data_IF_239954259857
#
_entry.id   IF_239954259857
#
_cell.length_a   1.000
_cell.length_b   1.000
_cell.length_c   1.000
_cell.angle_alpha   90.00
_cell.angle_beta   90.00
_cell.angle_gamma   90.00
#
_symmetry.space_group_name_H-M   'P 1'
#
loop_
_entity.id
_entity.type
_entity.pdbx_description
1 polymer ?
#
# COMPACT_ATOMS: atom_id res chain seq x y z
N UNK A 1 -5.72 -26.30 8.71
CA UNK A 1 -5.49 -24.97 8.41
C UNK A 1 -5.67 -23.81 10.02
N UNK A 2 -6.60 -24.04 10.73
CA UNK A 2 -7.25 -23.61 11.82
C UNK A 2 -6.08 -23.62 12.70
N UNK A 3 -5.80 -25.74 12.70
CA UNK A 3 -4.02 -25.96 13.94
C UNK A 3 -3.27 -25.04 13.69
N UNK A 4 -2.90 -24.97 12.36
CA UNK A 4 -1.40 -23.37 11.99
C UNK A 4 -1.66 -22.48 12.22
N UNK A 5 -3.02 -21.97 11.98
CA UNK A 5 -3.47 -20.63 12.37
C UNK A 5 -3.28 -20.62 14.42
N UNK A 6 -3.83 -21.04 14.62
CA UNK A 6 -3.66 -21.18 15.95
C UNK A 6 -2.77 -21.55 16.64
N UNK A 7 -1.22 -22.08 16.07
CA UNK A 7 -0.05 -22.30 16.27
C UNK A 7 0.73 -20.61 15.95
N UNK A 8 0.68 -20.06 14.99
CA UNK A 8 0.81 -18.80 14.56
C UNK A 8 0.63 -17.96 15.05
N UNK A 9 -0.77 -17.72 15.32
CA UNK A 9 -1.24 -16.87 16.78
C UNK A 9 -0.66 -17.04 18.06
N UNK A 10 -0.29 -18.28 18.24
CA UNK A 10 0.29 -18.31 19.82
C UNK A 10 1.94 -17.67 19.51
N UNK A 11 2.65 -17.98 18.82
CA UNK A 11 3.94 -17.52 18.44
C UNK A 11 4.02 -15.58 18.15
N UNK A 12 3.25 -15.66 17.37
CA UNK A 12 2.76 -13.82 16.92
C UNK A 12 2.66 -13.31 18.29
N UNK A 13 1.83 -13.87 19.00
CA UNK A 13 1.09 -13.17 20.28
C UNK A 13 2.78 -13.11 21.29
N UNK A 14 3.19 -13.85 21.15
CA UNK A 14 4.96 -14.11 21.81
C UNK A 14 5.86 -12.90 21.42
N UNK A 15 5.46 -13.10 20.10
CA UNK A 15 6.37 -11.69 19.58
C UNK A 15 5.58 -10.35 19.88
N UNK A 16 4.34 -10.31 20.29
CA UNK A 16 3.85 -8.81 20.70
C UNK A 16 3.41 -8.22 19.24
N UNK A 17 2.78 -9.35 18.46
CA UNK A 17 2.50 -8.72 17.24
C UNK A 17 1.00 -8.65 17.37
N UNK A 18 0.40 -6.99 17.32
CA UNK A 18 -0.51 -6.69 17.35
C UNK A 18 -1.29 -6.74 15.96
N UNK A 19 -2.38 -6.97 15.55
CA UNK A 19 -3.04 -7.41 14.08
C UNK A 19 -4.46 -6.89 14.23
N UNK A 20 -4.96 -6.70 13.33
CA UNK A 20 -6.77 -6.57 12.99
C UNK A 20 -6.93 -7.86 13.00
N UNK A 21 -8.60 -8.45 14.06
CA UNK A 21 -9.22 -9.54 13.18
C UNK A 21 -8.64 -10.05 12.19
N UNK A 22 -8.36 -11.53 11.34
CA UNK A 22 -8.10 -12.02 10.37
C UNK A 22 -9.70 -12.73 9.56
N UNK A 23 -9.92 -12.23 8.62
CA UNK A 23 -11.03 -12.90 7.44
C UNK A 23 -10.25 -13.90 6.75
N UNK A 24 -9.71 -14.73 6.68
CA UNK A 24 -9.40 -15.66 5.82
C UNK A 24 -10.34 -16.03 4.70
N UNK A 25 -9.72 -16.01 3.85
CA UNK A 25 -11.09 -16.72 2.33
C UNK A 25 -9.50 -17.60 1.33
N UNK A 26 -10.06 -18.42 0.96
CA UNK A 26 -9.60 -19.92 -0.17
C UNK A 26 -10.35 -19.01 -1.36
N UNK A 27 -9.25 -19.08 -2.26
CA UNK A 27 -9.85 -18.35 -3.75
C UNK A 27 -9.49 -19.07 -5.12
N UNK A 28 -9.80 -19.38 -5.88
CA UNK A 28 -9.41 -19.98 -7.27
C UNK A 28 -8.62 -19.03 -7.59
N UNK A 29 -7.17 -19.55 -8.52
CA UNK A 29 -6.63 -18.66 -9.43
C UNK A 29 -7.13 -17.38 -10.32
N UNK A 30 -8.68 -17.83 -11.03
CA UNK A 30 -9.18 -16.70 -11.52
C UNK A 30 -9.42 -15.64 -10.61
N UNK A 31 -10.28 -15.78 -9.06
CA UNK A 31 -10.31 -14.90 -8.58
C UNK A 31 -9.33 -13.88 -7.88
N UNK A 32 -8.38 -15.01 -7.64
CA UNK A 32 -6.81 -14.10 -7.40
C UNK A 32 -6.84 -12.95 -8.57
N UNK A 33 -6.86 -13.30 -10.07
CA UNK A 33 -6.33 -12.43 -10.81
C UNK A 33 -7.24 -11.51 -11.07
N UNK A 34 -8.56 -11.48 -10.77
CA UNK A 34 -9.65 -10.82 -10.25
C UNK A 34 -9.37 -9.64 -9.39
N UNK A 35 -8.71 -9.73 -8.28
CA UNK A 35 -8.77 -9.39 -6.82
C UNK A 35 -7.29 -8.38 -7.36
N UNK A 36 -6.67 -9.37 -7.73
CA UNK A 36 -5.16 -8.47 -8.76
C UNK A 36 -4.81 -7.14 -9.30
N UNK A 37 -6.12 -7.30 -10.67
CA UNK A 37 -6.52 -6.65 -11.33
C UNK A 37 -7.11 -5.36 -10.79
N UNK A 38 -8.28 -5.45 -9.54
CA UNK A 38 -8.57 -4.22 -8.53
C UNK A 38 -7.89 -3.85 -7.93
N UNK A 39 -6.54 -3.73 -7.87
CA UNK A 39 -5.65 -3.52 -6.75
C UNK A 39 -6.12 -4.39 -5.45
N UNK A 40 -6.16 -5.59 -5.30
CA UNK A 40 -6.45 -6.15 -4.17
C UNK A 40 -7.80 -5.93 -3.56
N UNK A 41 -8.69 -4.96 -4.29
CA UNK A 41 -10.04 -4.97 -3.66
C UNK A 41 -11.27 -5.54 -4.78
N UNK A 42 -12.30 -6.17 -3.67
CA UNK A 42 -13.00 -6.90 -5.05
C UNK A 42 -14.29 -6.31 -4.73
N UNK A 43 -14.42 -4.90 -4.48
CA UNK A 43 -15.59 -3.88 -5.07
C UNK A 43 -15.06 -3.14 -5.12
N UNK A 44 -14.36 -2.78 -6.40
CA UNK A 44 -13.96 -1.94 -7.11
C UNK A 44 -14.75 -1.11 -7.93
N UNK A 45 -14.95 0.11 -8.22
CA UNK A 45 -15.72 0.78 -9.64
C UNK A 45 -15.14 -0.22 -10.71
N UNK A 46 -15.98 -0.64 -12.02
CA UNK A 46 -15.40 -0.77 -13.04
C UNK A 46 -14.41 0.02 -13.69
N UNK A 47 -13.54 0.12 -14.61
CA UNK A 47 -12.74 0.75 -15.24
C UNK A 47 -11.77 -0.18 -16.24
N UNK A 48 -12.08 0.28 -17.60
CA UNK A 48 -11.15 -0.64 -18.50
C UNK A 48 -9.93 -0.73 -18.28
N UNK A 49 -8.62 0.06 -17.31
CA UNK A 49 -7.46 0.04 -16.84
C UNK A 49 -7.35 -1.40 -15.84
N UNK A 50 -8.23 -1.67 -15.24
CA UNK A 50 -8.40 -2.85 -14.39
C UNK A 50 -8.26 -4.59 -15.35
N UNK A 51 -9.16 -4.50 -15.82
CA UNK A 51 -9.44 -5.26 -17.43
C UNK A 51 -8.22 -5.37 -17.87
N UNK A 52 -7.57 -4.70 -18.62
CA UNK A 52 -6.05 -4.42 -19.42
C UNK A 52 -5.50 -4.96 -18.47
N UNK A 53 -5.35 -4.81 -17.17
CA UNK A 53 -4.05 -5.40 -16.07
C UNK A 53 -4.34 -6.62 -15.65
N UNK A 54 -5.79 -6.69 -15.89
CA UNK A 54 -5.83 -8.17 -15.95
C UNK A 54 -5.47 -9.16 -16.85
N UNK A 55 -6.38 -8.64 -18.25
CA UNK A 55 -5.12 -9.81 -19.57
C UNK A 55 -3.66 -9.98 -19.35
N UNK A 56 -3.33 -8.63 -19.38
CA UNK A 56 -1.22 -8.52 -18.88
C UNK A 56 -1.08 -9.76 -17.99
N UNK A 57 -1.80 -9.53 -16.68
CA UNK A 57 -1.07 -10.45 -15.81
C UNK A 57 -1.48 -11.74 -16.14
N UNK A 58 -2.92 -12.07 -16.30
CA UNK A 58 -3.60 -14.00 -17.47
C UNK A 58 -2.73 -14.36 -18.49
N UNK A 59 -1.92 -13.29 -19.45
CA UNK A 59 -1.03 -13.66 -20.02
C UNK A 59 0.39 -14.07 -19.49
N UNK A 60 0.49 -13.23 -18.57
CA UNK A 60 1.99 -14.09 -18.18
C UNK A 60 1.98 -14.89 -17.12
N UNK A 61 1.01 -15.11 -16.07
CA UNK A 61 0.55 -16.44 -16.19
C UNK A 61 0.71 -17.71 -16.61
N UNK A 62 -0.24 -17.54 -17.74
CA UNK A 62 -0.12 -18.72 -18.85
C UNK A 62 0.68 -18.90 -19.77
N UNK A 63 1.44 -18.28 -19.69
CA UNK A 63 3.02 -18.13 -20.43
C UNK A 63 4.07 -18.79 -18.93
N UNK A 64 3.93 -18.63 -18.18
CA UNK A 64 5.10 -19.25 -17.55
C UNK A 64 6.07 -18.10 -17.16
N UNK A 65 5.47 -16.70 -17.81
CA UNK A 65 6.62 -15.61 -17.15
C UNK A 65 6.19 -14.98 -15.87
N UNK A 66 5.34 -15.70 -15.16
CA UNK A 66 4.90 -14.70 -13.66
C UNK A 66 4.46 -15.70 -12.88
N UNK A 67 4.78 -16.40 -11.79
CA UNK A 67 3.90 -16.54 -11.12
C UNK A 67 2.91 -15.76 -10.17
N UNK A 68 1.93 -16.09 -10.10
CA UNK A 68 0.97 -15.82 -9.15
C UNK A 68 1.38 -14.95 -7.86
N UNK A 69 0.98 -13.97 -7.31
CA UNK A 69 1.35 -13.93 -5.43
C UNK A 69 0.39 -15.42 -5.16
N UNK A 70 0.85 -15.63 -3.81
CA UNK A 70 0.34 -16.88 -3.16
C UNK A 70 -0.57 -16.12 -2.15
N UNK A 71 -0.60 -14.80 -2.35
CA UNK A 71 -1.62 -14.02 -1.24
C UNK A 71 -2.50 -13.02 -2.00
N UNK A 72 -3.09 -12.10 -1.30
CA UNK A 72 -3.40 -11.41 -1.84
C UNK A 72 -4.17 -10.36 0.15
N UNK A 73 -3.39 -9.34 0.37
CA UNK A 73 -4.41 -9.03 1.79
C UNK A 73 -4.81 -7.14 1.40
N UNK A 74 -5.68 -7.12 2.52
CA UNK A 74 -6.66 -6.38 2.12
C UNK A 74 -6.58 -5.65 3.39
N UNK A 75 -5.66 -4.40 3.76
CA UNK A 75 -5.96 -3.44 4.93
C UNK A 75 -7.36 -2.93 5.59
N UNK A 76 -8.65 -3.67 6.02
CA UNK A 76 -9.60 -3.92 6.44
C UNK A 76 -9.94 -4.13 7.82
N UNK A 77 -10.54 -3.80 8.79
CA UNK A 77 -11.14 -4.30 10.08
C UNK A 77 -12.45 -5.04 9.82
N UNK A 78 -12.54 -6.33 9.99
CA UNK A 78 -11.55 -7.42 10.12
C UNK A 78 -10.26 -7.19 8.83
N UNK A 79 -9.35 -7.49 9.27
CA UNK A 79 -8.38 -7.70 7.90
C UNK A 79 -8.38 -8.70 6.93
N UNK A 80 -8.55 -8.35 5.32
CA UNK A 80 -9.40 -9.82 4.75
C UNK A 80 -7.98 -10.28 4.05
N UNK A 81 -7.66 -11.59 4.31
CA UNK A 81 -6.13 -12.33 3.61
C UNK A 81 -6.85 -13.41 2.80
N UNK A 82 -6.57 -13.30 0.79
CA UNK A 82 -6.95 -14.33 0.11
C UNK A 82 -5.95 -14.75 0.55
N UNK A 83 -6.01 -16.81 0.00
CA UNK A 83 -5.20 -17.48 0.12
C UNK A 83 -5.43 -18.52 -1.25
N UNK A 84 -4.45 -18.54 -2.08
CA UNK A 84 -4.80 -19.66 -3.24
C UNK A 84 -5.33 -21.08 -2.42
N UNK A 85 -6.52 -21.72 -3.39
CA UNK A 85 -6.66 -22.73 -3.05
C UNK A 85 -5.80 -23.60 -3.77
N UNK A 86 -4.71 -23.45 -4.46
CA UNK A 86 -3.72 -24.76 -5.62
C UNK A 86 -2.59 -25.06 -4.29
N UNK A 87 -2.58 -23.81 -3.20
CA UNK A 87 -1.02 -23.86 -2.43
C UNK A 87 -1.19 -25.37 -1.59
N UNK A 88 0.02 -26.09 -1.54
CA UNK A 88 0.36 -26.31 -0.81
C UNK A 88 -0.11 -26.46 1.03
N UNK A 89 0.20 -26.96 1.85
CA UNK A 89 -0.23 -26.88 3.43
C UNK A 89 0.98 -25.93 4.13
N UNK A 90 2.31 -26.57 3.47
CA UNK A 90 3.35 -25.41 3.93
C UNK A 90 2.90 -24.09 3.44
N UNK A 91 2.55 -24.10 1.81
CA UNK A 91 2.65 -22.23 1.63
C UNK A 91 1.46 -21.62 2.10
N UNK A 92 0.31 -22.61 2.44
CA UNK A 92 -1.35 -22.54 3.31
C UNK A 92 -0.24 -21.52 4.74
N UNK A 93 0.45 -22.24 5.62
CA UNK A 93 0.99 -21.73 6.73
C UNK A 93 1.97 -20.32 6.55
N UNK A 94 3.08 -20.60 5.56
CA UNK A 94 3.90 -19.54 5.15
C UNK A 94 2.97 -18.44 4.61
N UNK A 95 1.68 -18.29 4.09
CA UNK A 95 1.20 -16.96 3.56
C UNK A 95 0.76 -16.90 4.90
N UNK A 96 -0.43 -17.83 5.54
CA UNK A 96 -0.78 -17.25 6.77
C UNK A 96 -0.50 -16.05 7.92
N UNK A 97 1.17 -16.83 7.90
CA UNK A 97 2.72 -16.08 8.39
C UNK A 97 2.60 -14.68 8.27
N UNK A 98 2.74 -14.31 7.28
CA UNK A 98 3.27 -13.23 5.91
C UNK A 98 2.04 -11.98 5.78
N UNK A 99 0.95 -12.84 5.54
CA UNK A 99 -0.60 -11.71 4.91
C UNK A 99 -1.16 -11.40 6.56
N UNK A 100 -1.69 -13.15 7.06
CA UNK A 100 -2.87 -12.25 8.36
C UNK A 100 -1.81 -11.87 9.46
N UNK A 101 0.01 -12.45 9.85
CA UNK A 101 0.38 -11.80 11.10
C UNK A 101 1.37 -10.64 10.55
N UNK A 102 2.30 -10.52 9.21
CA UNK A 102 3.02 -9.95 8.65
C UNK A 102 2.50 -8.27 8.24
N UNK A 103 1.81 -8.28 7.34
CA UNK A 103 1.01 -7.36 6.64
C UNK A 103 -0.29 -7.01 7.13
N UNK A 104 -0.74 -7.40 8.48
CA UNK A 104 -1.69 -7.18 9.11
C UNK A 104 -1.10 -6.27 10.37
N UNK A 105 0.15 -6.79 10.81
CA UNK A 105 0.57 -5.99 12.04
C UNK A 105 1.35 -4.59 11.67
N UNK A 106 1.56 -5.15 10.51
CA UNK A 106 2.42 -3.35 9.76
C UNK A 106 1.32 -2.70 9.74
N UNK A 107 0.09 -2.89 8.63
CA UNK A 107 -1.06 -1.99 8.77
C UNK A 107 -1.59 -1.07 9.98
N UNK A 108 -1.88 -2.13 10.55
CA UNK A 108 -2.38 -1.51 11.83
C UNK A 108 -1.81 -0.84 12.63
N UNK A 109 -0.04 -0.70 12.72
CA UNK A 109 0.43 -0.44 13.88
C UNK A 109 1.34 0.96 13.04
N UNK A 110 2.11 0.78 11.87
CA UNK A 110 2.68 1.98 11.10
C UNK A 110 1.95 3.46 11.06
N UNK A 111 2.43 4.40 11.32
CA UNK A 111 2.24 5.54 11.40
C UNK A 111 1.61 6.36 10.29
N UNK A 112 2.22 5.81 8.94
CA UNK A 112 1.34 6.51 7.83
C UNK A 112 0.07 5.72 7.83
N UNK A 113 -0.37 4.82 7.89
CA UNK A 113 -1.04 3.99 7.85
C UNK A 113 -2.21 4.08 8.25
N UNK A 114 -1.71 4.05 10.24
CA UNK A 114 -2.40 4.89 11.15
C UNK A 114 -3.10 6.25 10.90
N UNK A 115 -2.47 7.07 10.01
CA UNK A 115 -2.64 8.41 9.89
C UNK A 115 -3.58 8.76 8.33
N UNK A 116 -3.11 7.53 7.47
CA UNK A 116 -3.73 7.49 5.85
C UNK A 116 -4.97 7.29 6.02
N UNK A 117 -5.31 5.63 6.45
CA UNK A 117 -5.98 4.77 6.28
C UNK A 117 -6.88 4.56 7.44
N UNK A 118 -7.85 4.47 6.84
CA UNK A 118 -9.22 3.99 7.84
C UNK A 118 -9.84 2.50 7.46
N UNK A 119 -9.17 1.17 8.40
CA UNK A 119 -9.49 -0.14 7.57
C UNK A 119 -10.98 -0.05 8.17
N UNK A 120 -11.65 0.85 8.98
CA UNK A 120 -12.97 0.04 9.46
C UNK A 120 -13.98 0.56 8.73
N UNK A 121 -13.63 1.70 7.92
CA UNK A 121 -14.52 2.39 6.67
C UNK A 121 -14.50 2.35 5.44
N UNK A 122 -13.17 1.59 4.97
CA UNK A 122 -12.63 1.30 3.70
C UNK A 122 -13.86 0.44 2.70
N UNK A 123 -14.17 -0.73 3.34
CA UNK A 123 -15.38 -1.33 2.57
C UNK A 123 -16.70 -0.68 2.22
N UNK A 124 -17.32 -0.39 3.14
CA UNK A 124 -18.43 0.57 2.91
C UNK A 124 -18.01 1.74 1.94
N UNK A 125 -16.79 2.69 2.09
CA UNK A 125 -16.63 3.75 1.08
C UNK A 125 -16.48 3.01 -0.19
N UNK A 126 -15.80 1.96 -0.59
CA UNK A 126 -16.03 1.40 -1.69
C UNK A 126 -17.42 0.57 -2.48
N UNK A 127 -17.79 0.37 -1.93
CA UNK A 127 -19.39 -0.22 -2.18
C UNK A 127 -20.08 1.03 -2.63
N UNK A 128 -20.19 2.59 -1.73
CA UNK A 128 -20.02 3.84 -1.92
C UNK A 128 -19.92 3.74 -3.26
N UNK A 129 -18.81 3.87 -3.92
CA UNK A 129 -17.98 4.11 -4.61
C UNK A 129 -18.22 4.31 -5.96
N UNK A 130 -18.57 2.07 -5.86
CA UNK A 130 -19.04 1.60 -7.01
C UNK A 130 -20.33 2.47 -7.37
N UNK A 131 -21.59 1.94 -6.47
CA UNK A 131 -23.22 2.46 -6.58
C UNK A 131 -23.15 3.74 -7.28
N UNK A 132 -22.00 5.00 -6.67
CA UNK A 132 -22.55 6.02 -6.91
C UNK A 132 -21.89 6.67 -8.51
N UNK A 133 -20.68 5.53 -8.59
CA UNK A 133 -20.40 5.43 -10.45
C UNK A 133 -21.05 4.66 -11.14
N UNK A 134 -22.34 3.49 -11.18
CA UNK A 134 -23.19 3.29 -11.97
C UNK A 134 -24.48 4.01 -11.98
N UNK A 135 -24.47 4.47 -10.41
CA UNK A 135 -25.86 5.92 -10.97
C UNK A 135 -25.80 6.60 -11.72
N UNK A 136 -24.11 7.00 -11.65
CA UNK A 136 -23.68 8.40 -12.99
C UNK A 136 -24.17 8.07 -13.92
N UNK A 137 -23.37 6.63 -14.34
CA UNK A 137 -23.18 5.74 -16.00
C UNK A 137 -24.65 5.67 -16.38
N UNK A 138 -25.47 5.29 -15.48
CA UNK A 138 -27.30 5.11 -15.30
C UNK A 138 -27.57 6.71 -16.06
N UNK A 139 -27.19 7.48 -15.78
CA UNK A 139 -27.93 8.80 -15.56
C UNK A 139 -27.55 9.80 -16.90
N UNK A 140 -26.31 9.98 -16.91
CA UNK A 140 -25.22 10.65 -17.92
C UNK A 140 -24.59 9.73 -18.70
N UNK A 141 -24.60 9.00 -18.98
CA UNK A 141 -24.31 7.86 -20.25
C UNK A 141 -22.55 7.48 -19.95
N UNK A 142 -22.03 6.10 -20.18
CA UNK A 142 -21.16 5.21 -20.04
C UNK A 142 -20.04 6.01 -20.45
N UNK A 143 -20.20 6.56 -21.67
CA UNK A 143 -18.66 7.47 -22.15
C UNK A 143 -18.38 8.59 -21.63
N UNK A 144 -19.34 9.48 -21.22
CA UNK A 144 -18.93 10.96 -20.53
C UNK A 144 -18.52 10.54 -19.07
N UNK A 145 -18.80 9.33 -18.27
CA UNK A 145 -18.25 9.23 -16.95
C UNK A 145 -16.86 8.61 -17.29
N UNK A 146 -16.61 7.56 -18.11
CA UNK A 146 -15.25 6.80 -18.55
C UNK A 146 -14.16 7.87 -19.25
N UNK A 147 -14.66 8.72 -19.61
CA UNK A 147 -13.15 9.82 -19.87
C UNK A 147 -13.24 10.88 -18.51
N UNK A 148 -14.16 10.95 -18.26
CA UNK A 148 -13.58 11.59 -16.49
C UNK A 148 -13.14 10.87 -15.69
N UNK A 149 -13.36 9.62 -15.66
CA UNK A 149 -12.69 8.73 -14.70
C UNK A 149 -11.30 8.19 -15.35
N UNK A 150 -10.93 8.57 -16.57
CA UNK A 150 -9.83 8.32 -17.57
C UNK A 150 -8.85 9.70 -17.12
N UNK A 151 -9.35 10.80 -17.25
CA UNK A 151 -8.65 12.06 -16.66
C UNK A 151 -8.06 12.24 -15.10
N UNK A 152 -9.41 11.21 -14.16
CA UNK A 152 -9.08 11.24 -12.92
C UNK A 152 -7.80 10.44 -12.76
N UNK A 153 -8.10 8.81 -13.35
CA UNK A 153 -7.37 7.73 -13.48
C UNK A 153 -5.58 8.30 -13.64
N UNK A 154 -5.04 9.13 -14.47
CA UNK A 154 -4.45 9.46 -15.40
C UNK A 154 -3.24 10.46 -14.32
N UNK A 155 -4.55 11.53 -13.13
CA UNK A 155 -4.04 12.63 -12.12
C UNK A 155 -3.84 12.13 -10.82
N UNK A 156 -4.19 10.22 -10.56
CA UNK A 156 -4.06 9.60 -9.58
C UNK A 156 -3.08 9.90 -8.47
N UNK A 157 -2.00 9.50 -9.50
CA UNK A 157 -0.78 10.35 -8.48
C UNK A 157 -0.47 11.22 -7.96
N UNK A 158 -1.14 12.31 -8.35
CA UNK A 158 -0.92 13.56 -8.02
C UNK A 158 -2.02 13.94 -7.05
N UNK A 159 -3.12 13.02 -6.84
CA UNK A 159 -4.36 13.25 -5.83
C UNK A 159 -4.06 13.70 -4.61
N UNK A 160 -2.67 13.41 -3.86
CA UNK A 160 -2.79 13.25 -2.50
C UNK A 160 -1.76 14.44 -1.97
N UNK A 161 -1.97 15.05 -0.60
CA UNK A 161 -1.40 16.36 -0.39
C UNK A 161 -0.83 15.52 0.75
N UNK A 162 0.73 15.97 0.51
CA UNK A 162 2.13 15.16 1.38
C UNK A 162 2.01 15.69 2.47
N UNK A 163 1.62 16.58 2.97
CA UNK A 163 1.70 17.33 3.72
C UNK A 163 0.70 17.70 4.62
N UNK A 164 -0.41 16.98 4.00
CA UNK A 164 -1.87 17.59 4.83
C UNK A 164 -2.83 16.55 5.18
N UNK A 165 -3.01 15.98 6.89
CA UNK A 165 -3.66 14.57 7.03
C UNK A 165 -5.36 14.70 7.01
N UNK A 166 -5.52 13.50 6.38
CA UNK A 166 -7.28 13.99 6.08
C UNK A 166 -7.98 13.40 7.42
N UNK A 167 -8.84 13.99 7.91
CA UNK A 167 -9.89 13.71 8.91
C UNK A 167 -10.59 12.55 8.89
N UNK A 168 -10.87 11.66 9.54
CA UNK A 168 -11.66 10.34 10.18
C UNK A 168 -12.91 10.53 9.61
N UNK A 169 -13.46 10.49 8.74
CA UNK A 169 -15.33 11.11 8.65
C UNK A 169 -15.80 9.73 8.60
N UNK A 170 -17.31 9.84 9.18
CA UNK A 170 -17.69 8.65 8.83
C UNK A 170 -18.30 8.91 7.42
N UNK A 171 -18.79 7.48 7.13
CA UNK A 171 -20.01 7.12 5.86
C UNK A 171 -21.05 8.16 5.89
N UNK A 172 -21.88 7.74 7.34
CA UNK A 172 -23.18 8.84 7.48
C UNK A 172 -22.87 10.14 7.21
N UNK A 173 -21.62 10.94 7.74
CA UNK A 173 -21.37 12.39 7.75
C UNK A 173 -20.53 12.59 6.05
N UNK A 174 -20.60 11.69 5.86
CA UNK A 174 -19.69 11.90 4.12
C UNK A 174 -21.24 12.13 3.12
N UNK A 175 -22.12 10.92 3.62
CA UNK A 175 -23.37 11.10 2.80
C UNK A 175 -24.17 12.42 2.92
N UNK A 176 -24.28 12.87 4.23
CA UNK A 176 -24.92 14.41 4.83
C UNK A 176 -24.14 15.35 3.92
N UNK A 177 -22.83 15.61 4.45
CA UNK A 177 -21.90 16.34 3.67
C UNK A 177 -22.30 16.62 1.92
N UNK A 178 -22.07 14.95 1.45
CA UNK A 178 -22.83 15.32 -0.24
C UNK A 178 -23.90 16.07 -0.08
N UNK A 179 -24.97 15.86 0.05
CA UNK A 179 -25.91 16.24 0.27
C UNK A 179 -26.00 18.02 0.58
N UNK A 180 -25.72 18.23 1.54
CA UNK A 180 -25.49 19.44 1.89
C UNK A 180 -24.58 20.33 0.96
N UNK A 181 -23.72 19.66 0.24
CA UNK A 181 -23.00 20.42 -0.75
C UNK A 181 -23.69 20.52 -2.21
N UNK A 182 -24.52 19.28 -2.64
CA UNK A 182 -25.41 19.27 -3.86
C UNK A 182 -25.96 20.78 -3.52
N UNK A 183 -26.74 20.24 -2.44
CA UNK A 183 -27.88 21.88 -1.74
C UNK A 183 -26.94 23.08 -1.87
N UNK A 184 -25.66 23.51 -2.08
CA UNK A 184 -25.33 24.83 -1.82
C UNK A 184 -24.59 25.02 -2.92
N UNK A 185 -23.96 24.21 -3.73
CA UNK A 185 -23.95 24.31 -5.54
C UNK A 185 -25.01 25.05 -5.82
N UNK A 186 -26.57 24.10 -5.70
CA UNK A 186 -27.55 24.49 -6.19
C UNK A 186 -27.94 26.44 -5.81
N UNK A 187 -27.46 26.35 -4.31
CA UNK A 187 -27.85 27.67 -3.83
C UNK A 187 -26.62 28.83 -4.47
N UNK A 188 -25.50 28.12 -4.90
CA UNK A 188 -24.65 28.84 -5.18
C UNK A 188 -24.52 29.62 -7.06
N UNK A 189 -25.39 28.56 -7.80
CA UNK A 189 -25.53 28.58 -8.98
C UNK A 189 -27.09 29.64 -9.27
N UNK A 190 -28.35 29.57 -8.40
CA UNK A 190 -29.23 30.20 -8.04
C UNK A 190 -28.81 31.59 -7.94
N UNK A 191 -27.84 32.08 -7.44
CA UNK A 191 -27.47 33.52 -6.74
C UNK A 191 -26.34 34.04 -7.92
N UNK A 192 -25.50 33.53 -8.28
CA UNK A 192 -24.81 33.74 -9.31
C UNK A 192 -25.59 33.79 -10.90
N UNK A 193 -26.74 33.38 -11.25
CA UNK A 193 -27.68 33.60 -12.54
C UNK A 193 -28.81 35.37 -11.77
N UNK A 194 -28.77 35.30 -10.62
CA UNK A 194 -29.81 36.59 -10.23
C UNK A 194 -28.69 37.56 -9.74
N UNK A 195 -27.60 37.47 -10.06
CA UNK A 195 -26.92 39.00 -10.51
C UNK A 195 -25.71 38.93 -11.28
N UNK A 196 -26.30 38.79 -12.80
CA UNK A 196 -25.71 39.08 -13.74
C UNK A 196 -25.82 40.57 -14.31
N UNK A 197 -24.68 41.31 -13.85
CA UNK A 197 -24.84 42.64 -14.30
C UNK A 197 -23.86 42.74 -16.06
N UNK A 198 -24.76 43.63 -16.90
CA UNK A 198 -24.37 43.75 -18.32
C UNK A 198 -23.07 43.93 -18.51
N UNK A 199 -22.38 43.08 -18.95
CA UNK A 199 -21.00 43.48 -19.13
C UNK A 199 -20.50 45.01 -19.86
N UNK A 200 -19.55 45.75 -18.87
CA UNK A 200 -19.39 46.95 -19.56
C UNK A 200 -17.84 47.09 -20.00
N UNK A 201 -17.48 47.29 -20.62
CA UNK A 201 -16.22 46.80 -21.47
C UNK A 201 -14.78 47.03 -20.85
N UNK A 202 -14.01 46.28 -21.12
CA UNK A 202 -12.83 45.56 -20.79
C UNK A 202 -12.02 47.12 -20.29
N UNK A 203 -11.68 47.08 -18.75
CA UNK A 203 -10.32 47.38 -18.32
C UNK A 203 -8.91 46.45 -17.85
N UNK A 204 -7.92 46.90 -18.33
CA UNK A 204 -7.18 46.88 -18.58
C UNK A 204 -6.17 45.65 -17.91
N UNK A 205 -5.37 44.83 -18.66
CA UNK A 205 -5.10 43.79 -17.97
C UNK A 205 -4.02 43.67 -17.14
N UNK A 206 -4.58 43.83 -15.84
CA UNK A 206 -3.77 43.45 -14.51
C UNK A 206 -2.88 42.45 -14.94
N UNK A 207 -1.85 42.67 -15.10
CA UNK A 207 -0.48 41.26 -15.01
C UNK A 207 -1.35 40.22 -14.39
N UNK A 208 -1.85 38.91 -14.79
CA UNK A 208 -2.79 38.06 -14.41
C UNK A 208 -2.10 37.63 -13.49
N UNK A 209 -2.45 38.06 -12.56
CA UNK A 209 -2.32 37.23 -10.93
C UNK A 209 -2.06 35.65 -10.87
N UNK A 210 -1.20 35.27 -10.14
CA UNK A 210 -0.47 34.04 -10.49
C UNK A 210 -1.77 33.91 -9.88
N UNK A 211 -2.35 32.58 -10.16
CA UNK A 211 -3.41 32.01 -9.30
C UNK A 211 -3.41 30.10 -9.46
N UNK A 212 -3.31 29.51 -8.46
CA UNK A 212 -3.55 29.83 -7.15
C UNK A 212 -2.23 30.57 -6.68
N UNK A 213 -2.01 31.34 -5.78
CA UNK A 213 -0.94 32.25 -5.14
C UNK A 213 0.10 31.39 -4.40
N UNK A 214 -0.08 30.24 -4.29
CA UNK A 214 0.37 28.64 -3.88
C UNK A 214 0.14 27.43 -4.72
N UNK A 215 1.29 26.95 -4.75
CA UNK A 215 1.39 26.07 -5.35
C UNK A 215 0.94 24.79 -4.88
N UNK A 216 0.06 23.75 -5.52
CA UNK A 216 -0.95 23.04 -5.14
C UNK A 216 -0.28 21.12 -5.44
N UNK A 217 0.14 20.84 -4.30
CA UNK A 217 0.35 19.47 -4.73
C UNK A 217 -1.09 18.63 -5.38
N UNK A 218 -2.01 18.36 -4.68
CA UNK A 218 -3.61 18.10 -4.92
C UNK A 218 -3.94 18.16 -6.29
N UNK A 219 -3.41 17.76 -7.41
CA UNK A 219 -4.30 18.35 -8.67
C UNK A 219 -5.66 18.01 -8.67
N UNK A 220 -6.06 16.87 -7.99
CA UNK A 220 -7.37 16.65 -8.13
C UNK A 220 -8.39 17.55 -7.00
N UNK A 221 -7.62 17.78 -5.80
CA UNK A 221 -8.41 18.27 -4.66
C UNK A 221 -8.40 19.53 -5.23
N UNK A 222 -7.23 20.32 -6.04
CA UNK A 222 -7.41 21.99 -6.61
C UNK A 222 -8.63 21.75 -7.37
N UNK A 223 -8.47 20.99 -8.42
CA UNK A 223 -9.69 20.84 -9.48
C UNK A 223 -11.39 20.76 -8.69
N UNK A 224 -11.42 19.69 -7.63
CA UNK A 224 -12.71 19.97 -6.59
C UNK A 224 -13.02 21.16 -6.54
N UNK A 225 -12.30 21.98 -6.08
CA UNK A 225 -12.43 23.32 -5.62
C UNK A 225 -12.54 24.63 -6.31
N UNK A 226 -11.91 24.52 -7.40
CA UNK A 226 -11.58 25.49 -8.46
C UNK A 226 -11.98 25.51 -9.54
N UNK A 227 -12.94 24.17 -10.21
CA UNK A 227 -12.75 24.32 -11.27
C UNK A 227 -14.74 24.44 -11.25
N UNK A 228 -14.77 26.27 -12.16
CA UNK A 228 -16.19 26.46 -11.99
C UNK A 228 -17.36 25.37 -12.93
N UNK A 229 -16.95 24.43 -14.02
CA UNK A 229 -17.50 24.37 -14.90
C UNK A 229 -17.93 22.92 -14.01
N UNK A 230 -17.44 22.38 -13.46
CA UNK A 230 -17.22 20.92 -12.68
C UNK A 230 -18.73 20.68 -12.48
N UNK A 231 -19.66 20.02 -13.16
CA UNK A 231 -20.97 19.53 -12.34
C UNK A 231 -20.88 19.11 -10.75
N UNK A 232 -21.72 18.58 -10.35
CA UNK A 232 -22.22 18.45 -8.72
C UNK A 232 -21.36 16.66 -9.07
N UNK A 233 -21.65 15.62 -9.73
CA UNK A 233 -21.37 14.37 -10.18
C UNK A 233 -20.06 13.96 -10.81
N UNK A 234 -19.57 15.55 -11.52
CA UNK A 234 -18.07 15.00 -11.75
C UNK A 234 -17.52 15.36 -10.57
N UNK A 235 -17.05 16.41 -9.91
CA UNK A 235 -16.50 16.94 -8.65
C UNK A 235 -16.78 15.75 -7.29
N UNK A 236 -17.94 14.51 -7.29
CA UNK A 236 -17.98 13.57 -6.40
C UNK A 236 -16.98 12.43 -7.18
N UNK A 237 -16.80 12.25 -8.39
CA UNK A 237 -15.88 11.41 -9.35
C UNK A 237 -14.81 11.70 -8.85
N UNK A 238 -14.18 13.09 -9.08
CA UNK A 238 -12.87 13.50 -8.98
C UNK A 238 -12.70 13.13 -7.33
N UNK A 239 -13.13 13.79 -6.75
CA UNK A 239 -13.49 13.01 -5.18
C UNK A 239 -13.09 11.61 -4.40
N UNK A 240 -14.21 10.73 -5.72
CA UNK A 240 -13.66 8.77 -5.31
C UNK A 240 -12.11 8.52 -5.39
N UNK A 241 -11.71 9.24 -6.89
CA UNK A 241 -10.50 8.86 -7.02
C UNK A 241 -9.46 9.42 -6.32
N UNK A 242 -9.66 10.49 -5.68
CA UNK A 242 -9.00 11.04 -4.97
C UNK A 242 -8.44 10.47 -3.55
N UNK A 243 -9.50 10.33 -3.07
CA UNK A 243 -10.02 8.94 -1.54
C UNK A 243 -9.46 8.07 -1.61
N UNK A 244 -9.46 6.88 -3.05
CA UNK A 244 -9.18 5.90 -3.24
C UNK A 244 -7.14 6.10 -3.41
N UNK A 245 -6.65 7.24 -4.27
CA UNK A 245 -5.42 7.68 -4.01
C UNK A 245 -4.94 7.53 -2.99
N UNK A 246 -5.77 8.02 -2.22
CA UNK A 246 -5.15 8.43 -0.64
C UNK A 246 -5.18 7.28 0.23
N UNK A 247 -5.76 6.58 0.32
CA UNK A 247 -5.83 5.41 0.54
C UNK A 247 -4.88 4.59 0.63
N UNK A 248 -4.15 4.10 -0.79
CA UNK A 248 -3.30 3.26 -1.10
C UNK A 248 -1.68 4.18 -1.03
N UNK A 249 -1.70 5.29 -0.38
CA UNK A 249 -0.44 6.00 -0.81
C UNK A 249 0.52 5.46 -0.11
N UNK A 250 0.14 5.20 1.57
CA UNK A 250 1.35 4.30 2.39
C UNK A 250 1.54 3.15 2.04
N UNK A 251 0.80 2.68 1.19
CA UNK A 251 1.60 0.97 0.84
C UNK A 251 2.71 1.32 -0.21
N UNK A 252 2.41 2.30 -1.27
CA UNK A 252 3.88 2.91 -1.91
C UNK A 252 4.57 3.55 -1.39
N UNK A 253 4.53 3.74 -0.31
CA UNK A 253 5.69 4.89 0.73
C UNK A 253 6.37 3.62 1.59
N UNK A 254 6.00 2.48 1.65
CA UNK A 254 6.33 1.70 2.59
C UNK A 254 6.95 0.14 2.17
N UNK A 255 7.12 0.17 0.61
CA UNK A 255 7.06 -0.95 -0.07
C UNK A 255 8.23 -1.83 0.27
N UNK A 256 9.22 -1.72 0.53
CA UNK A 256 10.55 -2.29 1.24
C UNK A 256 10.42 -2.86 2.84
N UNK A 257 9.44 -1.74 3.53
CA UNK A 257 9.09 -2.25 4.89
C UNK A 257 8.67 -2.75 5.13
N UNK A 258 7.19 -2.94 4.17
CA UNK A 258 5.93 -3.68 4.77
C UNK A 258 6.43 -4.85 4.27
N UNK A 259 7.18 -5.76 3.15
CA UNK A 259 7.28 -6.37 2.15
C UNK A 259 8.40 -7.42 3.22
N UNK A 260 9.37 -6.25 3.97
CA UNK A 260 10.48 -7.05 4.90
C UNK A 260 9.62 -7.33 6.17
N UNK A 261 8.86 -6.26 6.17
CA UNK A 261 8.33 -6.96 7.82
C UNK A 261 7.08 -8.40 7.98
N UNK A 262 6.89 -8.34 6.68
CA UNK A 262 6.07 -10.05 6.83
C UNK A 262 7.03 -10.73 6.42
N UNK A 263 8.31 -10.70 5.59
CA UNK A 263 9.40 -11.11 5.41
C UNK A 263 10.14 -12.16 6.85
N UNK A 264 10.14 -10.86 7.37
CA UNK A 264 10.93 -11.38 8.98
C UNK A 264 10.15 -12.10 9.81
N UNK A 265 8.51 -11.70 10.00
CA UNK A 265 8.04 -12.53 10.84
C UNK A 265 7.65 -13.75 10.18
N UNK A 266 7.36 -14.11 8.49
CA UNK A 266 6.58 -15.52 8.51
C UNK A 266 7.99 -16.54 8.10
N UNK A 267 9.27 -15.98 8.64
CA UNK A 267 10.57 -16.44 8.62
C UNK A 267 10.78 -17.26 10.14
N UNK A 268 10.55 -15.86 11.09
CA UNK A 268 10.73 -16.35 12.47
C UNK A 268 10.10 -16.89 13.22
N UNK A 269 8.36 -16.80 12.93
CA UNK A 269 7.70 -17.74 13.30
C UNK A 269 7.66 -19.07 12.57
N UNK A 270 8.16 -19.67 11.49
CA UNK A 270 7.99 -20.82 10.96
C UNK A 270 9.35 -21.62 11.38
N UNK A 271 10.28 -20.85 11.99
CA UNK A 271 11.62 -21.50 12.25
C UNK A 271 11.26 -21.90 13.51
N UNK A 272 10.59 -20.66 14.39
CA UNK A 272 10.36 -20.69 16.32
C UNK A 272 9.00 -22.35 16.22
N UNK A 273 8.24 -22.50 15.17
CA UNK A 273 7.69 -23.30 15.09
C UNK A 273 8.46 -24.59 14.82
N UNK A 274 9.30 -24.54 13.97
CA UNK A 274 10.06 -26.00 13.67
C UNK A 274 10.87 -26.45 14.96
N UNK A 275 12.28 -25.39 15.35
CA UNK A 275 12.36 -25.36 16.95
C UNK A 275 11.82 -25.66 18.24
N UNK A 276 10.38 -25.42 18.34
CA UNK A 276 8.92 -26.58 19.23
C UNK A 276 8.82 -27.69 18.82
N UNK A 277 9.21 -28.48 17.84
CA UNK A 277 9.19 -30.00 16.73
C UNK A 277 7.69 -29.70 16.76
N UNK A 278 6.98 -28.21 16.30
CA UNK A 278 5.38 -28.47 15.69
C UNK A 278 5.10 -28.62 14.04
N UNK A 279 6.27 -28.54 13.56
CA UNK A 279 6.78 -28.35 12.02
C UNK A 279 7.73 -29.61 11.72
N UNK A 280 7.41 -30.10 10.42
CA UNK A 280 8.23 -31.51 10.12
C UNK A 280 9.75 -30.62 9.10
N UNK A 281 10.81 -31.57 9.20
CA UNK A 281 12.24 -31.34 8.31
C UNK A 281 11.30 -31.04 6.62
N UNK A 282 10.32 -31.76 6.58
CA UNK A 282 10.25 -31.67 5.02
C UNK A 282 9.48 -30.14 4.80
N UNK A 283 8.15 -30.20 5.82
CA UNK A 283 7.71 -28.70 5.90
C UNK A 283 8.59 -27.71 5.57
N UNK A 284 9.88 -27.59 6.59
CA UNK A 284 10.84 -26.76 6.04
C UNK A 284 11.87 -26.80 5.02
N UNK A 285 12.22 -27.62 4.57
CA UNK A 285 12.84 -27.49 3.10
C UNK A 285 11.95 -26.48 2.36
N UNK A 286 10.38 -27.37 2.15
CA UNK A 286 9.26 -26.40 1.06
C UNK A 286 9.27 -25.34 1.22
N UNK A 287 9.60 -24.64 2.93
CA UNK A 287 9.11 -23.10 2.89
C UNK A 287 10.55 -22.48 2.95
N UNK A 288 11.73 -23.35 2.84
CA UNK A 288 12.92 -22.31 2.22
C UNK A 288 13.00 -22.52 1.08
N UNK A 289 12.93 -23.34 -0.22
CA UNK A 289 13.07 -23.23 -1.20
C UNK A 289 11.90 -21.98 -1.49
N UNK A 290 10.86 -22.19 -1.21
CA UNK A 290 9.71 -20.76 -1.49
C UNK A 290 10.49 -19.13 -0.85
N UNK A 291 10.39 -19.33 0.62
CA UNK A 291 11.28 -18.11 1.00
C UNK A 291 12.97 -17.65 0.12
N UNK A 292 13.56 -18.41 -0.55
CA UNK A 292 14.74 -18.12 -0.54
C UNK A 292 14.56 -17.45 -2.50
N UNK A 293 13.63 -18.04 -2.98
CA UNK A 293 12.31 -17.70 -4.32
C UNK A 293 12.64 -16.79 -4.16
N UNK A 294 11.82 -15.92 -3.39
CA UNK A 294 11.42 -14.35 -3.07
C UNK A 294 12.27 -13.52 -2.51
N UNK A 295 13.34 -14.00 -1.92
CA UNK A 295 13.98 -12.89 -1.20
C UNK A 295 15.38 -13.05 -2.35
N UNK A 296 15.31 -13.93 -3.84
CA UNK A 296 16.63 -13.93 -4.23
C UNK A 296 16.56 -11.95 -4.84
N UNK A 297 17.59 -11.58 -4.71
CA UNK A 297 18.36 -10.65 -5.73
C UNK A 297 19.03 -10.69 -7.15
N UNK A 298 18.52 -10.89 -7.87
CA UNK A 298 19.79 -11.04 -9.03
C UNK A 298 20.93 -10.02 -8.57
N UNK A 299 22.60 -9.80 -9.32
CA UNK A 299 23.27 -9.21 -9.45
C UNK A 299 22.99 -8.32 -10.65
N UNK A 300 24.00 -7.46 -10.04
CA UNK A 300 23.38 -5.83 -11.25
C UNK A 300 23.46 -6.08 -12.53
N UNK A 301 24.17 -7.41 -12.99
CA UNK A 301 24.76 -7.29 -14.10
C UNK A 301 24.37 -8.53 -14.76
N UNK A 302 23.28 -9.19 -13.82
CA UNK A 302 22.02 -10.24 -14.78
C UNK A 302 21.05 -9.39 -15.53
N UNK A 303 20.84 -10.30 -16.96
CA UNK A 303 20.15 -9.83 -17.64
C UNK A 303 18.57 -9.59 -17.28
N UNK A 304 17.80 -10.07 -15.94
CA UNK A 304 16.96 -10.25 -15.03
C UNK A 304 17.25 -9.32 -14.19
N UNK A 305 17.94 -8.52 -13.98
CA UNK A 305 17.88 -7.43 -12.57
C UNK A 305 17.08 -6.04 -13.38
N UNK A 306 15.95 -6.10 -12.39
CA UNK A 306 15.23 -5.11 -12.58
C UNK A 306 15.32 -3.86 -11.36
N UNK A 307 16.08 -4.03 -10.80
CA UNK A 307 15.94 -3.22 -9.77
C UNK A 307 16.38 -3.78 -8.13
N UNK A 308 15.97 -3.01 -7.53
CA UNK A 308 16.25 -3.53 -5.87
C UNK A 308 14.76 -4.37 -5.47
N UNK A 309 14.90 -5.42 -4.98
CA UNK A 309 13.84 -6.64 -4.34
C UNK A 309 13.33 -6.48 -3.14
N UNK A 310 12.52 -5.46 -2.89
CA UNK A 310 12.06 -4.97 -1.83
C UNK A 310 11.54 -5.90 -0.74
N UNK A 311 11.66 -7.21 -0.87
CA UNK A 311 11.86 -8.36 -0.03
C UNK A 311 12.90 -9.12 0.68
N UNK A 312 14.06 -8.80 -0.57
CA UNK A 312 15.27 -8.52 -0.47
C UNK A 312 15.94 -7.91 0.62
N UNK A 313 15.84 -6.82 0.26
CA UNK A 313 16.37 -5.61 1.09
C UNK A 313 15.80 -5.54 2.49
N UNK A 314 14.25 -5.13 2.42
CA UNK A 314 13.88 -5.37 4.11
C UNK A 314 13.55 -6.40 4.61
N UNK A 315 14.02 -7.36 4.19
CA UNK A 315 14.01 -8.83 5.37
C UNK A 315 15.83 -8.86 5.27
N UNK A 316 16.65 -8.16 4.57
CA UNK A 316 18.07 -8.44 5.12
C UNK A 316 18.20 -7.06 6.34
N UNK A 317 17.37 -5.98 5.92
CA UNK A 317 17.44 -4.66 7.10
C UNK A 317 16.87 -4.99 8.72
N UNK A 318 15.87 -5.78 8.65
CA UNK A 318 15.25 -6.31 9.92
C UNK A 318 16.16 -7.25 10.27
N UNK A 319 16.81 -8.48 9.63
CA UNK A 319 17.60 -9.36 10.42
C UNK A 319 18.42 -8.67 10.84
N UNK A 320 19.36 -7.78 10.01
CA UNK A 320 20.63 -6.77 10.46
C UNK A 320 20.10 -5.97 12.14
N UNK A 321 19.17 -5.88 11.76
CA UNK A 321 18.60 -4.82 13.11
C UNK A 321 18.75 -5.74 14.43
N UNK A 322 18.04 -7.15 14.11
CA UNK A 322 18.24 -8.22 15.06
C UNK A 322 19.45 -8.04 15.63
N UNK A 323 20.57 -8.74 14.72
CA UNK A 323 21.70 -9.01 14.64
C UNK A 323 22.43 -7.91 15.81
N UNK A 324 22.19 -6.50 15.27
CA UNK A 324 22.83 -5.43 15.44
C UNK A 324 22.95 -5.42 17.17
N UNK A 325 21.42 -5.82 17.68
CA UNK A 325 20.46 -5.81 18.75
C UNK A 325 21.36 -7.01 19.67
N UNK A 326 21.56 -8.61 19.11
CA UNK A 326 21.72 -9.63 19.74
C UNK A 326 23.17 -9.35 19.59
N UNK A 327 24.40 -9.36 18.78
CA UNK A 327 25.69 -9.58 18.83
C UNK A 327 26.38 -8.66 18.04
N UNK A 328 26.91 -7.15 18.60
CA UNK A 328 27.28 -5.94 17.85
C UNK A 328 28.58 -6.43 17.57
N UNK A 329 29.34 -5.70 16.53
CA UNK A 329 30.37 -5.62 16.12
C UNK A 329 31.28 -4.69 16.49
N UNK A 330 32.45 -4.60 16.23
CA UNK A 330 33.09 -2.63 16.63
C UNK A 330 31.91 -1.59 15.66
N UNK A 331 31.83 -1.98 14.26
CA UNK A 331 31.61 -1.19 13.64
C UNK A 331 30.25 -0.81 13.75
N UNK A 332 29.64 -1.80 13.98
CA UNK A 332 27.86 -1.58 14.47
C UNK A 332 27.93 -0.70 15.67
N UNK A 333 28.51 -0.91 16.66
CA UNK A 333 28.73 -0.07 17.34
C UNK A 333 29.19 1.35 17.44
N UNK A 334 29.96 1.32 16.37
CA UNK A 334 30.18 2.93 15.58
C UNK A 334 29.10 3.40 15.13
N UNK A 335 28.48 2.77 14.08
CA UNK A 335 27.48 3.26 13.54
C UNK A 335 25.64 2.92 14.04
N UNK A 336 25.93 2.91 15.13
CA UNK A 336 24.27 2.14 15.40
C UNK A 336 25.01 2.10 17.13
N UNK A 337 24.89 3.00 17.64
CA UNK A 337 25.25 3.34 19.01
C UNK A 337 24.00 2.96 19.92
N UNK A 338 22.81 3.57 19.50
CA UNK A 338 22.13 3.59 20.06
C UNK A 338 21.30 2.47 20.98
N UNK A 339 21.37 1.38 19.32
CA UNK A 339 20.66 -0.13 19.33
C UNK A 339 21.75 -1.17 19.51
N UNK A 340 22.69 -1.05 19.15
CA UNK A 340 24.11 -2.12 19.68
C UNK A 340 23.58 -2.61 20.71
N UNK A 341 23.40 -4.04 20.86
CA UNK A 341 23.36 -4.15 22.64
C UNK A 341 21.91 -3.98 22.95
N UNK A 342 20.98 -3.14 22.57
CA UNK A 342 19.67 -2.95 23.02
C UNK A 342 18.51 -4.13 22.67
N UNK A 343 16.99 -4.39 23.51
CA UNK A 343 16.37 -5.39 22.87
C UNK A 343 15.98 -5.26 21.39
N UNK A 344 16.12 -6.04 21.06
CA UNK A 344 16.12 -6.11 19.31
C UNK A 344 14.35 -6.19 19.14
N UNK A 345 13.37 -6.99 20.05
CA UNK A 345 12.07 -6.63 19.43
C UNK A 345 11.72 -5.16 19.89
N UNK A 346 12.12 -4.70 20.93
CA UNK A 346 11.31 -2.66 21.05
C UNK A 346 11.67 -2.28 19.96
N UNK A 347 13.34 -2.67 19.97
CA UNK A 347 13.91 -1.84 18.07
C UNK A 347 13.02 -1.93 16.98
N UNK A 348 12.83 -3.35 16.27
CA UNK A 348 12.35 -3.37 15.58
C UNK A 348 11.02 -3.36 15.49
N UNK A 349 9.61 -3.32 16.89
CA UNK A 349 8.89 -2.41 16.79
C UNK A 349 8.69 -0.63 16.90
N UNK A 350 9.80 0.00 16.89
CA UNK A 350 9.77 0.92 16.76
C UNK A 350 10.30 1.32 15.38
N UNK A 351 11.53 0.66 14.76
CA UNK A 351 11.99 0.84 13.53
C UNK A 351 10.27 0.74 12.18
N UNK A 352 9.72 -0.23 12.36
CA UNK A 352 8.21 -0.52 11.65
C UNK A 352 7.42 1.04 12.12
N UNK A 353 7.03 1.21 13.32
CA UNK A 353 6.08 1.91 13.62
C UNK A 353 6.24 3.17 13.43
N UNK A 354 7.62 3.76 13.41
CA UNK A 354 7.47 5.42 13.32
C UNK A 354 8.16 5.67 11.70
N UNK A 355 8.50 4.68 11.07
CA UNK A 355 9.41 5.28 9.90
C UNK A 355 8.81 4.45 8.62
N UNK A 356 9.05 5.47 7.28
CA UNK A 356 9.12 5.32 6.00
C UNK A 356 10.07 4.68 5.25
N UNK A 357 10.22 3.84 4.18
CA UNK A 357 10.95 3.22 3.46
C UNK A 357 12.30 3.73 3.58
N UNK A 358 12.22 5.75 2.72
CA UNK A 358 13.41 6.27 2.75
C UNK A 358 13.99 6.35 4.13
N UNK A 359 13.32 6.69 5.43
CA UNK A 359 13.64 7.24 6.36
C UNK A 359 14.53 6.00 7.36
N UNK A 360 13.85 4.78 6.80
CA UNK A 360 14.07 3.10 7.27
C UNK A 360 15.57 3.13 6.66
N UNK A 361 15.49 3.60 5.27
CA UNK A 361 17.14 3.00 5.33
C UNK A 361 17.85 4.12 5.18
N UNK A 362 17.74 5.08 5.24
CA UNK A 362 18.76 5.69 5.84
C UNK A 362 19.00 5.89 7.52
N UNK A 363 18.42 5.35 8.10
CA UNK A 363 18.86 5.58 9.50
C UNK A 363 19.19 3.94 10.10
N UNK A 364 18.82 2.88 9.27
CA UNK A 364 18.70 1.67 9.72
C UNK A 364 19.84 1.03 8.55
N UNK A 365 20.57 1.21 7.44
CA UNK A 365 20.67 0.61 6.44
C UNK A 365 22.56 0.18 7.01
N UNK A 366 23.17 -0.97 7.45
CA UNK A 366 24.51 -1.13 7.75
C UNK A 366 25.10 -1.22 6.67
N UNK A 367 26.39 -0.46 6.75
CA UNK A 367 27.80 -1.13 6.01
C UNK A 367 27.83 -2.46 5.36
N UNK A 368 27.06 -3.44 6.68
CA UNK A 368 27.70 -4.93 6.18
C UNK A 368 26.19 -4.85 5.68
N UNK A 369 25.27 -4.68 4.99
CA UNK A 369 24.13 -4.75 3.83
C UNK A 369 24.74 -4.23 3.16
N UNK A 370 24.73 -3.05 2.94
CA UNK A 370 25.32 -2.17 1.77
C UNK A 370 26.93 -3.75 0.93
N UNK A 371 27.69 -4.00 2.03
CA UNK A 371 28.77 -4.56 1.33
C UNK A 371 28.08 -5.96 0.52
N UNK A 372 27.05 -6.75 1.21
CA UNK A 372 26.31 -7.98 1.24
C UNK A 372 25.31 -8.01 0.18
N UNK A 373 24.88 -6.48 -0.59
CA UNK A 373 24.23 -6.47 -1.84
C UNK A 373 25.40 -5.68 -3.15
N UNK A 374 26.18 -5.25 -2.51
CA UNK A 374 27.11 -4.79 -3.23
C UNK A 374 26.67 -3.16 -3.99
N UNK A 375 25.91 -2.40 -3.27
CA UNK A 375 25.43 -1.26 -3.21
C UNK A 375 26.63 -0.06 -3.85
N UNK A 376 27.81 -0.23 -3.55
CA UNK A 376 28.74 1.00 -3.90
C UNK A 376 30.15 -0.24 -4.45
N UNK A 377 30.89 0.27 -5.50
CA UNK A 377 32.22 0.35 -5.86
C UNK A 377 33.16 1.42 -4.69
N UNK A 378 34.16 0.78 -4.30
CA UNK A 378 35.46 1.72 -4.13
C UNK A 378 36.20 1.93 -5.08
N UNK A 379 36.30 2.82 -5.73
CA UNK A 379 37.23 2.94 -6.61
C UNK A 379 38.68 3.96 -6.24
N UNK A 380 40.01 3.02 -5.84
CA UNK A 380 41.06 3.36 -5.47
C UNK A 380 41.49 4.42 -6.82
N UNK A 381 41.59 5.63 -6.38
CA UNK A 381 42.27 6.91 -7.40
C UNK A 381 42.95 6.88 -6.32
N UNK A 382 44.16 6.84 -6.86
CA UNK A 382 45.69 7.05 -6.34
C UNK A 382 46.19 8.09 -6.41
N UNK A 383 45.56 8.79 -7.61
CA UNK A 383 45.56 10.23 -8.51
C UNK A 383 45.02 11.33 -7.96
N UNK A 384 44.59 11.64 -6.70
CA UNK A 384 43.89 12.82 -5.65
C UNK A 384 45.07 12.97 -4.40
#
# INVERSE_FOLDING_TARGET
>A
LETYLAEVDRVAKLYRLDTYPHQIEVITSEQMMDAYSSVGMPINYPHWSFGKKFIETEQAYKHGQQGLAYEIVINSNPCIAYLMEENTITMQALVMAHACYGHNSFFKNNYLFRSWTDASSIIDYLIFARKYITECEERYGVDEVEKLLDSCHALMNYGVDRYKRPQKISLQEEKARQKSREEYLQSQVNMLWRTLPKREEEKAIESARRYPSEPQENLLYFMEKNAPLLESWQREILRIVRKVSQYFYPQKQTQVMNEGWATFWHYTILNHLYDEGKVTERFMLEFLHSHTNVVFQPPYNSPWYSGINPYALGFAMFQDIKRICQSPTEEDKYWFPDIAGSDWLETLHFAMRDFKDESFISQFLSPKIMRDFRFFTVLDDDHN
#
